data_IF_418131373184
#
_entry.id   IF_418131373184
#
_cell.length_a   1.000
_cell.length_b   1.000
_cell.length_c   1.000
_cell.angle_alpha   90.00
_cell.angle_beta   90.00
_cell.angle_gamma   90.00
#
_symmetry.space_group_name_H-M   'P 1'
#
loop_
_entity.id
_entity.type
_entity.pdbx_description
1 polymer ?
#
# COMPACT_ATOMS: atom_id res chain seq x y z
N UNK A 1 -2.68 7.43 -66.75
CA UNK A 1 -3.29 7.43 -64.61
C UNK A 1 -3.26 5.98 -64.15
N UNK A 2 -2.47 6.39 -63.38
CA UNK A 2 -2.71 5.02 -62.12
C UNK A 2 -3.40 6.06 -60.85
N UNK A 3 -4.90 6.18 -60.49
CA UNK A 3 -5.23 5.96 -59.49
C UNK A 3 -4.48 5.15 -58.84
N UNK A 4 -3.80 5.93 -57.47
CA UNK A 4 -3.53 5.69 -56.15
C UNK A 4 -4.61 5.12 -55.27
N UNK A 5 -5.38 4.30 -55.23
CA UNK A 5 -6.64 4.63 -54.12
C UNK A 5 -5.67 4.30 -52.68
N UNK A 6 -5.33 5.51 -52.02
CA UNK A 6 -5.31 5.39 -50.63
C UNK A 6 -6.33 4.88 -49.82
N UNK A 7 -6.58 3.65 -49.18
CA UNK A 7 -7.05 2.98 -48.01
C UNK A 7 -6.75 4.07 -47.08
N UNK A 8 -7.72 4.70 -46.66
CA UNK A 8 -7.90 5.31 -45.21
C UNK A 8 -7.94 4.74 -44.13
N UNK A 9 -6.98 3.91 -43.18
CA UNK A 9 -7.30 3.24 -42.33
C UNK A 9 -7.96 4.11 -41.58
N UNK A 10 -9.42 3.78 -41.37
CA UNK A 10 -9.92 4.07 -40.22
C UNK A 10 -9.79 3.62 -38.72
N UNK A 11 -8.79 4.25 -38.12
CA UNK A 11 -8.43 3.54 -37.06
C UNK A 11 -9.34 3.85 -35.40
N UNK A 12 -10.44 3.30 -35.36
CA UNK A 12 -11.27 3.49 -34.65
C UNK A 12 -10.09 3.65 -33.00
N UNK A 13 -10.72 4.74 -32.41
CA UNK A 13 -9.99 5.29 -31.17
C UNK A 13 -10.45 4.13 -30.17
N UNK A 14 -9.10 3.38 -29.93
CA UNK A 14 -9.16 2.59 -28.68
C UNK A 14 -9.24 3.33 -27.37
N UNK A 15 -9.79 2.37 -26.54
CA UNK A 15 -9.67 3.01 -24.68
C UNK A 15 -8.95 3.61 -24.41
N UNK A 16 -9.01 4.30 -24.20
CA UNK A 16 -6.90 4.78 -23.48
C UNK A 16 -6.81 3.88 -22.11
N UNK A 17 -5.48 3.38 -21.56
CA UNK A 17 -5.32 2.48 -20.94
C UNK A 17 -5.32 3.40 -19.41
N UNK A 18 -5.39 2.49 -18.35
CA UNK A 18 -5.61 3.40 -17.38
C UNK A 18 -3.66 3.40 -16.90
N UNK A 19 -3.81 4.08 -16.49
CA UNK A 19 -1.84 4.35 -15.59
C UNK A 19 -2.02 2.87 -14.82
N UNK A 20 -2.93 1.79 -14.27
CA UNK A 20 -1.98 0.81 -13.73
C UNK A 20 -1.89 -0.14 -14.71
N UNK A 21 -2.63 -0.36 -16.40
CA UNK A 21 -2.62 -0.73 -16.93
C UNK A 21 -1.48 -0.85 -18.19
N UNK A 22 -1.40 0.86 -18.19
CA UNK A 22 0.20 1.42 -18.43
C UNK A 22 1.40 0.28 -17.81
N UNK A 23 1.11 0.83 -16.57
CA UNK A 23 2.68 0.01 -15.88
C UNK A 23 2.61 -1.23 -16.23
N UNK A 24 1.66 -2.33 -16.08
CA UNK A 24 1.52 -3.92 -16.37
C UNK A 24 2.44 -3.81 -17.32
N UNK A 25 1.43 -3.40 -18.22
CA UNK A 25 2.06 -3.71 -19.67
C UNK A 25 3.40 -3.15 -19.85
N UNK A 26 4.29 -2.17 -19.33
CA UNK A 26 5.41 -1.85 -19.53
C UNK A 26 6.00 -3.08 -18.80
N UNK A 27 6.23 -3.30 -17.30
CA UNK A 27 6.28 -4.22 -17.06
C UNK A 27 6.93 -5.90 -17.72
N UNK A 28 5.88 -6.14 -18.03
CA UNK A 28 5.52 -7.25 -19.09
C UNK A 28 6.20 -7.30 -19.94
N UNK A 29 6.07 -6.58 -20.99
CA UNK A 29 6.81 -6.16 -22.08
C UNK A 29 9.08 -6.31 -21.41
N UNK A 30 9.32 -5.29 -20.62
CA UNK A 30 10.39 -4.64 -20.63
C UNK A 30 11.29 -4.79 -19.30
N UNK A 31 10.03 -5.53 -18.41
CA UNK A 31 10.66 -6.30 -17.21
C UNK A 31 11.09 -4.96 -15.86
N UNK A 32 10.59 -3.76 -16.45
CA UNK A 32 10.65 -2.73 -15.60
C UNK A 32 9.44 -1.51 -15.33
N UNK A 33 9.47 -0.83 -14.68
CA UNK A 33 8.16 0.38 -14.80
C UNK A 33 9.02 1.59 -15.45
N UNK A 34 8.52 2.20 -16.16
CA UNK A 34 9.47 3.56 -17.01
C UNK A 34 8.55 4.45 -17.09
N UNK A 35 7.18 4.87 -16.96
CA UNK A 35 6.64 5.74 -16.99
C UNK A 35 6.27 6.20 -15.73
N UNK A 36 6.20 5.59 -14.91
CA UNK A 36 5.95 5.62 -13.24
C UNK A 36 6.09 4.88 -12.38
N UNK A 37 5.75 4.53 -11.08
CA UNK A 37 5.99 3.57 -10.15
C UNK A 37 5.18 3.30 -9.53
N UNK A 38 4.46 1.86 -9.12
CA UNK A 38 3.74 1.20 -8.29
C UNK A 38 3.22 1.67 -7.63
N UNK A 39 3.85 1.98 -6.46
CA UNK A 39 4.45 2.72 -5.25
C UNK A 39 3.41 4.45 -5.23
N UNK A 40 3.84 4.83 -6.48
CA UNK A 40 2.87 6.24 -6.74
C UNK A 40 2.01 6.67 -5.91
N UNK A 41 0.71 5.67 -6.50
CA UNK A 41 -0.76 5.75 -5.65
C UNK A 41 -1.01 5.54 -4.04
N UNK A 42 0.37 5.25 -3.74
CA UNK A 42 0.28 5.19 -2.11
C UNK A 42 0.87 5.35 -1.14
N UNK A 43 1.81 6.92 -2.28
CA UNK A 43 2.71 7.98 -1.78
C UNK A 43 2.20 8.53 -0.63
N UNK A 44 0.76 9.07 -0.36
CA UNK A 44 0.61 9.97 0.66
C UNK A 44 0.50 8.77 2.05
N UNK A 45 -0.02 7.94 1.54
CA UNK A 45 -0.03 6.54 2.84
C UNK A 45 1.50 6.15 3.18
N UNK A 46 2.37 5.96 2.90
CA UNK A 46 3.74 5.98 3.38
C UNK A 46 4.51 6.43 3.56
N UNK A 47 4.34 8.06 3.36
CA UNK A 47 4.74 8.80 4.11
C UNK A 47 3.66 9.35 5.23
N UNK A 48 2.76 9.06 5.41
CA UNK A 48 1.82 9.19 6.66
C UNK A 48 2.38 8.00 7.75
N UNK A 49 2.36 7.13 7.04
CA UNK A 49 2.78 6.07 8.11
C UNK A 49 4.73 6.13 8.20
N UNK A 50 5.14 7.06 8.25
CA UNK A 50 6.52 6.90 7.87
C UNK A 50 7.26 5.21 7.59
N UNK A 51 7.29 5.02 6.46
CA UNK A 51 7.71 4.08 5.69
C UNK A 51 8.51 5.04 4.64
N UNK A 52 9.84 4.43 5.14
CA UNK A 52 11.39 4.56 4.31
C UNK A 52 11.79 3.91 3.01
N UNK A 53 12.07 4.67 2.85
CA UNK A 53 12.96 3.95 1.19
C UNK A 53 14.08 3.12 1.61
N UNK A 54 14.33 1.82 0.60
CA UNK A 54 14.89 0.63 0.94
C UNK A 54 16.62 0.91 1.43
N UNK A 55 17.43 2.15 0.51
CA UNK A 55 18.58 2.88 0.64
C UNK A 55 18.61 3.67 2.05
N UNK A 56 17.85 4.35 2.23
CA UNK A 56 17.25 5.39 3.79
C UNK A 56 17.40 4.19 4.57
N UNK A 57 16.88 2.89 5.06
CA UNK A 57 17.01 1.97 5.60
C UNK A 57 18.03 1.84 5.78
N UNK A 58 18.97 0.78 4.73
CA UNK A 58 20.20 0.84 4.56
C UNK A 58 21.15 1.47 5.02
N UNK A 59 21.00 2.64 4.63
CA UNK A 59 22.94 3.71 5.09
C UNK A 59 21.92 3.95 6.51
N UNK A 60 20.53 4.38 6.97
CA UNK A 60 20.62 4.39 8.36
C UNK A 60 21.01 3.57 9.61
N UNK A 61 21.09 4.24 10.50
CA UNK A 61 21.44 3.76 12.08
C UNK A 61 20.71 3.08 12.32
N UNK A 62 19.39 2.72 12.34
CA UNK A 62 17.83 2.20 12.84
C UNK A 62 18.21 0.26 12.78
N UNK A 63 17.78 -0.25 13.79
CA UNK A 63 18.11 -1.58 13.65
C UNK A 63 17.18 -2.13 13.05
N UNK A 64 16.00 -1.86 13.40
CA UNK A 64 14.60 -1.76 12.69
C UNK A 64 13.93 -0.96 11.62
N UNK A 65 13.52 -1.10 10.66
CA UNK A 65 12.71 -0.51 9.26
C UNK A 65 11.36 -0.48 8.98
N UNK A 66 10.45 0.23 8.21
CA UNK A 66 9.38 -0.15 7.50
C UNK A 66 9.70 0.45 6.43
N UNK A 67 9.75 -0.51 5.43
CA UNK A 67 10.11 -0.50 3.67
C UNK A 67 8.94 -0.80 3.23
N UNK A 68 8.58 -0.18 1.65
CA UNK A 68 7.53 -0.71 0.78
C UNK A 68 8.47 -0.88 -0.57
N UNK A 69 7.73 -2.42 -0.80
CA UNK A 69 8.42 -2.58 -2.41
C UNK A 69 7.15 -3.16 -3.19
N UNK A 70 7.82 -2.92 -4.00
CA UNK A 70 6.85 -4.07 -5.60
C UNK A 70 7.65 -4.79 -6.07
N UNK A 71 6.95 -6.31 -5.90
CA UNK A 71 7.98 -7.52 -6.78
C UNK A 71 7.91 -7.66 -7.84
N UNK A 72 9.44 -7.52 -8.38
CA UNK A 72 9.58 -7.58 -9.39
C UNK A 72 9.76 -9.02 -10.37
N UNK A 73 10.41 -10.27 -9.10
CA UNK A 73 10.66 -11.56 -9.41
C UNK A 73 10.97 -12.61 -8.09
N UNK A 74 10.44 -13.46 -8.26
CA UNK A 74 10.24 -14.54 -7.21
C UNK A 74 11.10 -15.40 -7.55
N UNK A 75 11.68 -16.29 -6.88
CA UNK A 75 12.85 -17.44 -6.99
C UNK A 75 12.70 -17.97 -5.93
N UNK A 76 11.85 -19.19 -5.79
CA UNK A 76 11.50 -20.14 -4.87
C UNK A 76 12.55 -21.31 -4.92
N UNK A 77 13.32 -21.27 -3.68
CA UNK A 77 14.23 -22.37 -3.58
C UNK A 77 14.56 -23.24 -2.46
N UNK A 78 15.14 -24.96 -2.61
CA UNK A 78 15.06 -25.41 -1.45
C UNK A 78 16.42 -25.45 -0.60
N UNK A 79 16.96 -24.93 0.90
CA UNK A 79 18.40 -25.09 1.82
C UNK A 79 18.79 -26.84 1.33
N UNK A 80 20.05 -27.15 1.89
CA UNK A 80 20.59 -28.05 1.65
C UNK A 80 19.86 -29.11 2.90
N UNK A 81 19.50 -28.73 3.48
CA UNK A 81 18.05 -29.44 4.58
C UNK A 81 16.88 -29.25 4.62
N UNK A 82 16.55 -29.34 2.86
CA UNK A 82 15.05 -29.23 2.00
C UNK A 82 14.21 -28.31 2.48
N UNK A 83 14.43 -27.34 3.57
CA UNK A 83 13.66 -25.53 4.14
C UNK A 83 13.73 -25.07 2.77
N UNK A 84 12.22 -25.17 2.64
CA UNK A 84 11.90 -23.74 1.26
C UNK A 84 12.21 -22.36 1.93
N UNK A 85 12.82 -21.07 0.97
CA UNK A 85 12.72 -20.18 1.18
C UNK A 85 12.86 -19.64 -0.12
N UNK A 86 12.50 -18.02 -0.94
CA UNK A 86 12.52 -17.37 -1.74
C UNK A 86 13.61 -16.38 -1.47
N UNK A 87 14.45 -15.96 -3.13
CA UNK A 87 14.84 -14.84 -3.21
C UNK A 87 13.57 -13.73 -4.02
N UNK A 88 13.32 -12.75 -3.48
CA UNK A 88 12.76 -11.58 -4.24
C UNK A 88 12.95 -10.69 -4.46
N UNK A 89 13.11 -10.30 -5.24
CA UNK A 89 13.41 -9.14 -5.86
C UNK A 89 12.81 -8.01 -5.84
N UNK A 90 12.80 -6.75 -4.99
CA UNK A 90 11.90 -6.05 -5.22
C UNK A 90 12.31 -4.56 -5.94
N UNK A 91 11.03 -3.42 -6.20
CA UNK A 91 11.73 -2.24 -6.36
C UNK A 91 11.05 -1.12 -5.56
N UNK A 92 11.90 -0.26 -5.10
CA UNK A 92 11.27 0.74 -4.35
C UNK A 92 10.62 2.08 -5.69
N UNK A 93 10.97 3.45 -5.33
CA UNK A 93 11.06 4.35 -6.37
C UNK A 93 12.28 4.95 -6.39
N UNK A 94 13.46 4.59 -5.72
CA UNK A 94 14.34 4.79 -6.02
C UNK A 94 15.42 3.97 -5.94
N UNK A 95 15.56 2.76 -5.98
CA UNK A 95 16.22 1.20 -6.12
C UNK A 95 15.84 0.12 -6.11
N UNK A 96 16.38 -1.18 -6.67
CA UNK A 96 15.93 -2.47 -6.59
C UNK A 96 17.23 -2.98 -6.02
N UNK A 97 16.20 -4.11 -5.12
CA UNK A 97 16.71 -4.58 -4.14
C UNK A 97 16.48 -6.17 -3.55
N UNK A 98 17.07 -6.89 -3.06
CA UNK A 98 16.72 -7.97 -3.33
C UNK A 98 16.74 -8.72 -1.37
N UNK A 99 15.60 -9.54 -0.92
CA UNK A 99 15.33 -10.10 0.07
C UNK A 99 15.20 -11.82 0.28
N UNK A 100 15.77 -12.44 1.15
CA UNK A 100 15.23 -13.67 1.33
C UNK A 100 14.26 -13.58 2.48
N UNK A 101 13.34 -14.76 1.88
CA UNK A 101 11.74 -14.88 2.11
C UNK A 101 12.37 -16.48 3.05
N UNK A 102 12.56 -16.48 3.81
CA UNK A 102 12.57 -17.87 4.74
C UNK A 102 11.32 -18.25 4.71
N UNK A 103 11.46 -19.99 5.50
CA UNK A 103 10.03 -20.78 5.62
C UNK A 103 8.86 -20.19 5.79
N UNK A 104 9.24 -19.85 7.26
CA UNK A 104 7.77 -18.87 8.09
C UNK A 104 6.79 -18.16 7.40
N UNK A 105 8.20 -16.98 6.53
CA UNK A 105 7.08 -15.58 5.45
C UNK A 105 6.66 -16.41 4.34
N UNK A 106 7.99 -17.08 3.91
CA UNK A 106 6.96 -17.75 2.59
C UNK A 106 6.07 -18.30 2.61
N UNK A 107 5.94 -19.50 3.60
CA UNK A 107 4.91 -20.20 3.20
C UNK A 107 3.32 -19.34 3.78
N UNK A 108 3.70 -18.70 5.16
CA UNK A 108 2.31 -18.00 5.31
C UNK A 108 1.91 -16.55 4.11
N UNK A 109 2.47 -16.54 3.35
CA UNK A 109 2.04 -15.56 2.44
C UNK A 109 2.37 -16.08 0.59
N UNK A 110 2.75 -16.69 0.48
CA UNK A 110 2.75 -17.62 -1.27
C UNK A 110 2.09 -17.17 -1.64
N UNK A 111 0.62 -17.39 -1.38
CA UNK A 111 -0.22 -17.06 -2.36
C UNK A 111 -0.68 -15.99 -2.97
N UNK A 112 -0.08 -14.73 -2.08
CA UNK A 112 -0.23 -13.35 -2.09
C UNK A 112 1.25 -12.88 -2.78
N UNK A 113 2.40 -13.60 -2.86
CA UNK A 113 3.46 -13.03 -3.64
C UNK A 113 3.71 -13.56 -4.91
N UNK A 114 3.51 -12.43 -5.63
CA UNK A 114 3.04 -12.42 -6.90
C UNK A 114 3.79 -10.99 -7.57
N UNK A 115 4.39 -11.34 -9.17
CA UNK A 115 5.08 -10.67 -9.49
C UNK A 115 3.94 -9.19 -9.93
N UNK A 116 4.70 -7.58 -9.59
CA UNK A 116 3.69 -6.64 -9.45
C UNK A 116 3.32 -6.17 -8.27
N UNK A 117 2.78 -7.14 -7.81
CA UNK A 117 2.27 -6.53 -6.27
C UNK A 117 3.12 -5.86 -5.24
N UNK A 118 2.18 -5.35 -4.92
CA UNK A 118 3.18 -4.47 -3.62
C UNK A 118 3.17 -4.52 -2.33
N UNK A 119 4.30 -4.79 -1.57
CA UNK A 119 4.26 -5.10 -0.29
C UNK A 119 4.45 -4.04 0.63
N UNK A 120 4.08 -3.91 2.12
CA UNK A 120 4.74 -3.41 3.52
C UNK A 120 5.89 -4.46 3.99
N UNK A 121 7.10 -4.13 4.15
CA UNK A 121 8.22 -4.58 4.52
C UNK A 121 8.88 -4.32 5.96
N UNK A 122 8.74 -5.15 6.94
CA UNK A 122 8.91 -4.60 8.57
C UNK A 122 10.59 -5.79 8.32
N UNK A 123 11.39 -4.76 8.35
CA UNK A 123 12.70 -5.28 8.36
C UNK A 123 13.85 -5.41 9.29
N UNK A 124 14.95 -6.39 9.34
CA UNK A 124 15.69 -5.71 10.72
C UNK A 124 17.34 -6.44 10.65
N UNK A 125 18.41 -5.22 10.67
CA UNK A 125 19.26 -5.50 10.46
C UNK A 125 20.28 -6.59 11.53
N UNK A 126 20.86 -7.45 11.26
CA UNK A 126 21.24 -8.16 11.86
C UNK A 126 22.74 -7.60 12.06
N UNK A 127 23.16 -7.58 12.95
CA UNK A 127 24.67 -7.51 13.26
C UNK A 127 25.23 -8.45 13.27
N UNK A 128 26.08 -8.37 12.32
CA UNK A 128 27.50 -9.77 12.29
C UNK A 128 28.55 -9.55 12.41
N UNK A 129 28.83 -10.49 13.88
CA UNK A 129 30.31 -10.72 14.59
C UNK A 129 31.07 -11.33 13.23
N UNK A 130 32.12 -10.10 12.86
CA UNK A 130 33.30 -10.92 11.73
C UNK A 130 33.33 -9.03 11.35
N UNK A 131 34.46 -9.85 10.27
CA UNK A 131 35.30 -8.67 9.51
C UNK A 131 35.05 -7.97 8.55
N UNK A 132 33.97 -8.73 8.21
CA UNK A 132 32.48 -8.38 6.62
C UNK A 132 31.94 -7.13 7.48
N UNK A 133 31.83 -6.00 6.86
CA UNK A 133 30.86 -5.05 7.34
C UNK A 133 29.35 -5.28 6.60
N UNK A 134 29.01 -6.35 6.22
CA UNK A 134 27.79 -6.64 5.09
C UNK A 134 26.99 -7.08 6.49
N UNK A 135 25.79 -6.08 7.14
CA UNK A 135 24.88 -6.18 7.55
C UNK A 135 23.91 -7.00 7.39
N UNK A 136 23.52 -8.18 7.25
CA UNK A 136 22.26 -9.34 6.95
C UNK A 136 20.94 -8.77 6.98
N UNK A 137 20.36 -8.40 6.18
CA UNK A 137 18.78 -7.96 6.14
C UNK A 137 17.72 -9.22 6.25
N UNK A 138 16.93 -9.10 7.61
CA UNK A 138 15.62 -10.10 7.77
C UNK A 138 14.81 -9.70 7.33
N UNK A 139 13.87 -10.36 6.61
CA UNK A 139 12.25 -9.81 6.43
C UNK A 139 11.24 -10.34 8.10
N UNK A 140 10.85 -9.64 8.47
CA UNK A 140 10.56 -9.66 10.38
C UNK A 140 8.71 -9.97 9.80
N UNK A 141 8.09 -9.07 9.08
CA UNK A 141 6.98 -9.62 8.46
C UNK A 141 6.52 -8.84 7.11
N UNK A 142 5.71 -8.95 6.30
CA UNK A 142 5.48 -9.17 4.87
C UNK A 142 3.92 -8.75 4.74
N UNK A 143 3.28 -7.62 4.59
CA UNK A 143 1.75 -7.32 4.20
C UNK A 143 1.75 -7.01 3.02
N UNK A 144 0.33 -7.22 1.88
CA UNK A 144 -0.15 -6.43 1.13
C UNK A 144 -0.09 -5.46 0.69
N UNK A 145 0.37 -4.39 0.72
CA UNK A 145 -0.16 -3.23 0.92
C UNK A 145 -1.76 -2.37 0.30
N UNK A 146 -2.08 -3.36 -0.51
CA UNK A 146 -3.41 -3.24 -0.49
C UNK A 146 -4.41 -4.17 -0.07
N UNK A 147 -3.71 -4.83 0.95
CA UNK A 147 -4.73 -5.16 2.58
C UNK A 147 -4.51 -4.57 3.07
N UNK A 148 -3.33 -3.69 3.30
CA UNK A 148 -3.35 -2.77 4.30
C UNK A 148 -4.18 -1.67 4.55
N UNK A 149 -4.51 -1.20 2.91
CA UNK A 149 -4.63 -0.16 2.90
C UNK A 149 -6.09 -0.31 3.13
N UNK A 150 -7.15 -1.03 2.67
CA UNK A 150 -8.36 -2.30 2.20
C UNK A 150 -8.61 -2.60 3.80
N UNK A 151 -7.48 -2.65 4.98
CA UNK A 151 -8.16 -3.31 6.25
C UNK A 151 -9.13 -2.20 6.94
N UNK A 152 -10.18 -2.56 7.69
CA UNK A 152 -11.13 -1.90 8.20
C UNK A 152 -10.15 -1.63 9.37
N UNK A 153 -10.52 0.03 9.78
CA UNK A 153 -9.81 0.36 11.16
C UNK A 153 -11.20 -0.47 12.31
N UNK A 154 -10.60 -0.70 13.61
CA UNK A 154 -11.05 -1.34 14.54
C UNK A 154 -12.53 -0.16 15.39
N UNK A 155 -12.35 0.77 15.31
CA UNK A 155 -12.52 1.64 15.85
C UNK A 155 -12.19 3.34 14.97
N UNK A 156 -13.21 4.44 15.54
CA UNK A 156 -12.74 5.68 14.94
C UNK A 156 -13.62 6.51 15.71
N UNK A 157 -13.09 7.27 15.75
CA UNK A 157 -13.77 8.47 16.73
C UNK A 157 -13.76 9.90 15.55
N UNK A 158 -15.04 10.18 14.96
CA UNK A 158 -15.20 11.62 14.24
C UNK A 158 -15.39 12.48 15.21
N UNK A 159 -14.50 13.77 14.97
CA UNK A 159 -15.06 15.27 15.78
C UNK A 159 -15.12 15.83 14.75
N UNK A 160 -16.38 16.35 15.28
CA UNK A 160 -17.06 17.16 14.28
C UNK A 160 -17.20 19.15 14.53
N UNK A 161 -17.60 19.58 13.70
CA UNK A 161 -17.87 21.42 14.12
C UNK A 161 -19.45 21.19 13.88
N UNK A 162 -19.95 22.49 14.33
CA UNK A 162 -21.46 22.73 14.75
C UNK A 162 -22.12 22.72 13.35
N UNK A 163 -21.58 22.89 12.28
CA UNK A 163 -22.24 22.91 10.97
C UNK A 163 -21.80 21.51 10.16
N UNK A 164 -21.86 20.42 10.98
CA UNK A 164 -21.78 19.25 10.04
C UNK A 164 -23.20 18.57 9.30
N UNK A 165 -22.77 18.05 8.09
CA UNK A 165 -24.15 17.74 7.52
C UNK A 165 -24.66 16.23 8.10
N UNK A 166 -25.52 16.09 8.61
CA UNK A 166 -25.67 14.89 8.84
C UNK A 166 -25.90 13.56 8.08
N UNK A 167 -26.85 14.11 6.79
CA UNK A 167 -27.25 13.39 5.59
C UNK A 167 -26.02 12.94 4.74
N UNK A 168 -25.14 13.25 4.49
CA UNK A 168 -23.84 13.46 3.87
C UNK A 168 -22.97 12.54 4.75
N UNK A 169 -22.55 12.69 6.27
CA UNK A 169 -22.26 11.61 7.00
C UNK A 169 -22.88 10.02 6.76
N UNK A 170 -24.29 10.16 7.02
CA UNK A 170 -25.04 9.06 6.62
C UNK A 170 -24.69 7.90 5.21
N UNK A 171 -24.64 8.90 4.18
CA UNK A 171 -24.03 8.43 2.85
C UNK A 171 -22.51 8.10 3.12
N UNK A 172 -22.10 8.55 3.81
CA UNK A 172 -20.60 8.07 3.27
C UNK A 172 -20.11 6.86 4.64
N UNK A 173 -21.01 6.80 5.61
CA UNK A 173 -21.19 5.80 6.69
C UNK A 173 -22.31 4.45 6.33
N UNK A 174 -22.69 4.37 5.22
CA UNK A 174 -24.12 3.84 5.14
C UNK A 174 -23.62 2.01 4.73
N UNK A 175 -22.26 2.10 4.35
CA UNK A 175 -22.01 -0.07 4.29
C UNK A 175 -22.06 -0.49 5.71
N UNK A 176 -22.65 -1.43 5.99
CA UNK A 176 -22.53 -2.33 7.43
C UNK A 176 -21.25 -3.06 6.95
N UNK A 177 -20.16 -3.14 7.92
CA UNK A 177 -18.63 -3.27 8.11
C UNK A 177 -18.00 -3.64 10.05
N UNK A 178 -16.96 -3.38 10.17
CA UNK A 178 -16.57 -4.21 11.31
C UNK A 178 -15.93 -2.87 12.58
N UNK A 179 -15.71 -1.77 11.67
CA UNK A 179 -15.58 -0.58 12.17
C UNK A 179 -16.81 0.07 13.36
N UNK A 180 -16.19 0.01 14.47
CA UNK A 180 -16.83 0.95 15.97
C UNK A 180 -17.15 2.44 15.50
N UNK A 181 -17.83 3.30 15.20
CA UNK A 181 -17.86 4.34 14.86
C UNK A 181 -18.40 5.44 16.09
N UNK A 182 -17.74 6.27 16.33
CA UNK A 182 -18.27 7.46 17.27
C UNK A 182 -17.87 8.82 16.72
N UNK A 183 -18.61 9.44 16.54
CA UNK A 183 -19.37 11.10 16.71
C UNK A 183 -19.12 12.01 17.51
N UNK A 184 -18.15 12.59 17.79
CA UNK A 184 -17.76 13.48 18.91
C UNK A 184 -18.55 14.79 18.60
N UNK A 185 -19.51 15.35 18.83
CA UNK A 185 -19.58 16.45 18.65
C UNK A 185 -19.20 18.09 20.01
N UNK A 186 -18.67 18.84 19.56
CA UNK A 186 -17.85 19.33 20.81
C UNK A 186 -18.61 21.22 20.46
N UNK A 187 -19.49 21.79 21.56
CA UNK A 187 -19.96 23.35 21.68
C UNK A 187 -19.40 23.69 23.21
N UNK A 188 -19.33 25.10 22.64
CA UNK A 188 -18.16 25.96 23.43
C UNK A 188 -18.37 25.49 25.29
N UNK A 189 -19.45 25.16 25.27
CA UNK A 189 -19.45 24.72 26.57
C UNK A 189 -19.99 23.27 27.13
N UNK A 190 -20.48 22.55 26.17
CA UNK A 190 -20.59 21.06 26.47
C UNK A 190 -19.50 20.07 25.31
N UNK A 191 -20.15 18.60 25.30
CA UNK A 191 -19.55 18.03 24.14
C UNK A 191 -20.64 16.91 24.38
N UNK A 192 -21.37 15.93 22.91
CA UNK A 192 -21.70 14.80 23.07
C UNK A 192 -20.88 13.95 22.03
N UNK A 193 -20.94 12.54 22.72
CA UNK A 193 -20.55 11.36 22.18
C UNK A 193 -22.03 10.36 21.52
N UNK A 194 -21.62 9.99 20.48
CA UNK A 194 -22.51 9.34 19.74
C UNK A 194 -22.15 8.34 19.30
N UNK A 195 -22.49 7.12 19.48
CA UNK A 195 -21.52 5.69 19.22
C UNK A 195 -23.06 5.37 18.36
N UNK A 196 -22.61 5.02 17.09
CA UNK A 196 -23.40 4.04 15.85
C UNK A 196 -23.96 2.81 16.53
N UNK A 197 -25.29 2.45 16.71
CA UNK A 197 -26.01 0.87 16.86
C UNK A 197 -25.41 -0.14 15.85
N UNK A 198 -24.40 0.21 14.88
CA UNK A 198 -24.28 -1.20 14.09
C UNK A 198 -23.23 -0.50 14.09
N UNK A 199 -21.84 -1.33 13.49
CA UNK A 199 -20.45 -1.41 13.15
C UNK A 199 -20.42 -0.87 11.44
N UNK A 200 -19.60 0.26 11.04
CA UNK A 200 -19.59 0.43 9.51
C UNK A 200 -18.44 0.09 8.78
N UNK A 201 -18.52 -0.29 7.16
CA UNK A 201 -17.00 -0.36 6.46
C UNK A 201 -16.89 1.13 6.42
N UNK A 202 -15.49 1.20 7.59
CA UNK A 202 -14.55 1.89 7.75
C UNK A 202 -13.28 2.12 6.90
N UNK A 203 -12.40 2.36 6.11
CA UNK A 203 -11.33 1.99 5.49
C UNK A 203 -10.93 3.51 5.53
N UNK A 204 -9.36 3.43 4.87
CA UNK A 204 -8.83 4.77 4.34
C UNK A 204 -9.00 5.44 3.23
N UNK A 205 -10.23 4.76 2.26
CA UNK A 205 -10.93 5.67 1.70
C UNK A 205 -12.08 6.50 1.95
N UNK A 206 -12.52 6.00 3.34
CA UNK A 206 -13.45 6.87 3.66
C UNK A 206 -12.91 7.63 4.99
N UNK A 207 -11.83 7.31 5.41
CA UNK A 207 -10.67 8.28 6.37
C UNK A 207 -10.55 9.45 5.27
N UNK A 208 -9.92 9.56 3.89
CA UNK A 208 -9.35 10.49 3.65
C UNK A 208 -10.99 11.49 2.68
N UNK A 209 -12.01 11.06 2.31
CA UNK A 209 -13.27 11.47 2.09
C UNK A 209 -13.43 12.22 3.32
N UNK A 210 -13.73 11.82 4.21
CA UNK A 210 -14.33 12.43 5.77
C UNK A 210 -13.08 13.71 5.90
N UNK A 211 -11.93 13.83 6.07
CA UNK A 211 -10.86 13.99 6.43
C UNK A 211 -10.44 15.65 5.50
N UNK A 212 -11.25 15.22 4.41
CA UNK A 212 -11.41 16.30 3.51
C UNK A 212 -13.15 17.35 3.70
N UNK A 213 -13.80 16.47 4.10
CA UNK A 213 -14.95 17.83 5.07
C UNK A 213 -14.91 18.80 6.17
N UNK A 214 -15.28 19.93 5.43
CA UNK A 214 -14.49 21.32 6.53
C UNK A 214 -15.20 21.11 7.98
N UNK A 215 -16.68 20.48 7.82
CA UNK A 215 -16.84 20.06 9.53
C UNK A 215 -16.35 19.33 10.12
N UNK A 216 -15.33 18.19 9.71
CA UNK A 216 -14.48 17.35 10.31
C UNK A 216 -13.62 18.09 11.14
N UNK A 217 -13.22 18.27 12.51
CA UNK A 217 -11.97 18.89 12.82
C UNK A 217 -11.14 18.12 13.22
N UNK A 218 -11.33 16.77 13.17
CA UNK A 218 -9.87 15.61 13.83
C UNK A 218 -10.74 14.06 13.63
N UNK A 219 -10.06 13.05 13.07
CA UNK A 219 -10.52 11.81 13.17
C UNK A 219 -9.42 10.80 13.92
N UNK A 220 -9.91 10.18 14.84
CA UNK A 220 -9.21 9.18 15.68
C UNK A 220 -9.09 7.97 15.74
N UNK A 221 -7.93 7.35 15.10
CA UNK A 221 -8.22 5.60 14.41
C UNK A 221 -7.54 4.93 15.36
#
# INVERSE_FOLDING_TARGET
NSDKNIEIFNLEKSKEWTSNEILMNEFHSIGFYMSDHPLKVYEKYLRESKIISYNNFLNGNNTNGIVAGTIMSIQEKKSAKGTPYAIVKFTDKQAEFELFLFAEILIANRDKLKEAESFVLTLQKDKISGETEKKRINVRKILSLNDVINQPYSKVTIELKKDYDIDEIKELLSNKGETEIKLLIRDKNSQALFSLQENRKFDLHHLKALKAKKYVEKIIV
#
